data_IF_892488691188
#
_entry.id   IF_892488691188
#
_cell.length_a   1.000
_cell.length_b   1.000
_cell.length_c   1.000
_cell.angle_alpha   90.00
_cell.angle_beta   90.00
_cell.angle_gamma   90.00
#
_symmetry.space_group_name_H-M   'P 1'
#
loop_
_entity.id
_entity.type
_entity.pdbx_description
1 polymer ?
#
# COMPACT_ATOMS: atom_id res chain seq x y z
N UNK A 1 10.85 8.45 13.96
CA UNK A 1 10.10 8.03 13.24
C UNK A 1 9.15 8.86 12.14
N UNK A 2 9.24 9.10 11.14
CA UNK A 2 8.43 10.18 10.36
C UNK A 2 7.30 9.32 10.02
N UNK A 3 5.90 9.77 10.21
CA UNK A 3 4.34 9.13 10.00
C UNK A 3 3.79 9.79 9.46
N UNK A 4 3.21 9.82 7.89
CA UNK A 4 2.39 10.46 7.28
C UNK A 4 0.87 10.54 7.68
N UNK A 5 0.06 11.68 7.98
CA UNK A 5 -0.89 11.41 8.03
C UNK A 5 -1.73 11.84 6.72
N UNK A 6 -2.89 10.96 6.62
CA UNK A 6 -3.63 10.65 6.00
C UNK A 6 -4.72 11.30 6.02
N UNK A 7 -5.23 11.87 4.48
CA UNK A 7 -6.62 12.73 4.87
C UNK A 7 -7.74 11.71 4.73
N UNK A 8 -7.75 10.70 4.40
CA UNK A 8 -9.04 9.16 4.85
C UNK A 8 -8.80 8.78 5.66
N UNK A 9 -10.20 7.89 6.15
CA UNK A 9 -10.42 7.20 7.04
C UNK A 9 -10.18 5.59 6.95
N UNK A 10 -10.15 5.04 7.51
CA UNK A 10 -10.29 3.31 7.45
C UNK A 10 -11.71 3.57 6.64
N UNK A 11 -11.58 2.50 5.14
CA UNK A 11 -12.92 2.33 4.51
C UNK A 11 -13.77 1.67 5.32
N UNK A 12 -15.01 1.88 5.84
CA UNK A 12 -16.46 1.28 6.33
C UNK A 12 -16.75 0.16 5.56
N UNK A 13 -17.04 -0.98 6.84
CA UNK A 13 -17.71 -2.07 6.04
C UNK A 13 -17.41 -3.18 7.37
N UNK A 14 -18.55 -3.78 7.58
CA UNK A 14 -18.45 -4.62 8.61
C UNK A 14 -17.72 -6.31 7.92
N UNK A 15 -18.27 -6.49 6.81
CA UNK A 15 -18.57 -7.73 6.02
C UNK A 15 -16.70 -7.58 4.99
N UNK A 16 -16.23 -8.85 4.70
CA UNK A 16 -15.41 -8.67 3.54
C UNK A 16 -15.44 -8.20 2.64
N UNK A 17 -16.64 -8.77 2.03
CA UNK A 17 -17.18 -8.48 0.77
C UNK A 17 -17.75 -6.51 0.50
N UNK A 18 -17.91 -6.37 1.75
CA UNK A 18 -18.18 -4.98 1.61
C UNK A 18 -17.00 -4.13 1.35
N UNK A 19 -15.91 -4.14 2.10
CA UNK A 19 -14.88 -3.92 2.20
C UNK A 19 -13.85 -4.03 0.76
N UNK A 20 -13.90 -4.99 0.32
CA UNK A 20 -13.75 -5.36 -1.30
C UNK A 20 -14.43 -4.50 -2.29
N UNK A 21 -15.32 -4.24 -2.16
CA UNK A 21 -16.16 -3.37 -3.02
C UNK A 21 -15.77 -1.88 -2.68
N UNK A 22 -15.64 -1.73 -1.63
CA UNK A 22 -15.31 -0.27 -1.68
C UNK A 22 -13.59 -0.39 -2.34
N UNK A 23 -13.09 -1.45 -1.80
CA UNK A 23 -11.03 -0.78 -2.18
C UNK A 23 -11.24 -0.86 -3.67
N UNK A 24 -11.85 -2.35 -4.12
CA UNK A 24 -12.25 -2.76 -5.66
C UNK A 24 -12.44 -0.95 -6.45
N UNK A 25 -12.90 -0.08 -6.65
CA UNK A 25 -13.82 0.96 -6.43
C UNK A 25 -12.77 1.77 -6.44
N UNK A 26 -11.89 1.70 -5.42
CA UNK A 26 -10.50 2.74 -5.39
C UNK A 26 -10.02 2.35 -6.25
N UNK A 27 -9.43 1.41 -6.56
CA UNK A 27 -8.61 0.59 -7.58
C UNK A 27 -9.42 0.62 -9.20
N UNK A 28 -10.27 0.99 -9.09
CA UNK A 28 -10.83 0.84 -10.62
C UNK A 28 -10.10 2.15 -11.09
N UNK A 29 -10.69 3.67 -9.95
CA UNK A 29 -10.51 5.14 -10.73
C UNK A 29 -8.83 4.98 -11.10
N UNK A 30 -8.32 4.24 -10.36
CA UNK A 30 -6.65 4.16 -10.41
C UNK A 30 -6.37 3.71 -11.84
N UNK A 31 -6.70 2.34 -12.01
CA UNK A 31 -7.26 1.60 -13.60
C UNK A 31 -7.58 2.32 -14.29
N UNK A 32 -8.62 2.84 -14.32
CA UNK A 32 -9.27 4.11 -15.33
C UNK A 32 -8.22 5.28 -15.97
N UNK A 33 -7.36 5.63 -14.96
CA UNK A 33 -6.09 6.78 -15.37
C UNK A 33 -4.85 6.12 -15.81
N UNK A 34 -5.13 4.50 -15.87
CA UNK A 34 -3.93 3.65 -16.30
C UNK A 34 -4.02 2.85 -17.68
N UNK A 35 -3.31 2.99 -18.63
CA UNK A 35 -3.60 1.94 -20.26
C UNK A 35 -3.26 0.52 -19.94
N UNK A 36 -1.95 0.18 -18.93
CA UNK A 36 -1.69 -1.52 -19.18
C UNK A 36 -1.95 -1.84 -17.27
N UNK A 37 -0.82 -1.21 -17.00
CA UNK A 37 -1.22 -2.26 -15.53
C UNK A 37 -1.36 -0.78 -14.80
N UNK A 38 -2.25 -1.02 -13.91
CA UNK A 38 -2.46 -0.10 -13.00
C UNK A 38 -1.12 0.54 -12.01
N UNK A 39 -1.14 1.85 -11.52
CA UNK A 39 -0.07 2.55 -10.95
C UNK A 39 -0.09 4.08 -10.48
N UNK A 40 0.44 4.04 -9.56
CA UNK A 40 0.59 5.41 -8.43
C UNK A 40 2.07 5.51 -8.65
N UNK A 41 2.26 7.10 -8.94
CA UNK A 41 3.30 8.15 -8.82
C UNK A 41 3.56 8.48 -7.13
N UNK A 42 4.72 8.29 -7.22
CA UNK A 42 4.86 7.90 -5.52
C UNK A 42 6.02 9.61 -5.35
N UNK A 43 5.52 10.47 -4.68
CA UNK A 43 6.74 11.37 -4.48
C UNK A 43 7.96 11.42 -4.34
N UNK A 44 7.43 10.67 -3.01
CA UNK A 44 9.48 9.44 -2.35
C UNK A 44 10.02 9.22 -3.24
N UNK A 45 9.69 8.80 -4.16
CA UNK A 45 10.73 7.70 -5.10
C UNK A 45 10.59 8.88 -7.04
N UNK A 46 10.54 10.64 -6.50
CA UNK A 46 10.68 11.37 -7.88
C UNK A 46 9.65 10.58 -8.77
N UNK A 47 8.26 10.94 -8.62
CA UNK A 47 6.93 10.17 -9.40
C UNK A 47 7.20 9.29 -10.24
N UNK A 48 8.33 7.86 -9.82
CA UNK A 48 8.45 6.83 -10.31
C UNK A 48 7.38 5.87 -10.17
N UNK A 49 6.95 5.34 -10.76
CA UNK A 49 5.82 4.44 -10.43
C UNK A 49 6.12 3.36 -9.37
N UNK A 50 4.62 2.81 -8.84
CA UNK A 50 4.39 1.74 -7.91
C UNK A 50 3.03 0.72 -8.64
N UNK A 51 3.35 -0.06 -8.89
CA UNK A 51 1.85 -0.74 -9.61
C UNK A 51 1.58 -1.22 -8.24
N UNK A 52 0.11 -1.92 -8.79
CA UNK A 52 -0.98 -2.34 -7.65
C UNK A 52 -1.31 -3.47 -7.44
N UNK A 53 -1.27 -4.30 -8.70
CA UNK A 53 -1.50 -5.80 -9.42
C UNK A 53 -0.91 -6.40 -7.92
N UNK A 54 0.18 -6.50 -7.57
CA UNK A 54 0.63 -7.21 -6.50
C UNK A 54 0.01 -7.32 -5.04
N UNK A 55 -0.30 -5.95 -4.87
CA UNK A 55 -1.05 -5.94 -3.94
C UNK A 55 -2.60 -6.88 -3.74
N UNK A 56 -3.15 -7.81 -4.48
CA UNK A 56 -4.32 -8.71 -4.80
C UNK A 56 -3.68 -9.74 -4.72
N UNK A 57 -2.97 -9.93 -5.42
CA UNK A 57 -2.50 -11.38 -5.42
C UNK A 57 -1.97 -11.69 -3.75
N UNK A 58 -1.06 -11.02 -2.98
CA UNK A 58 -0.56 -10.92 -2.11
C UNK A 58 -1.35 -10.99 -0.98
N UNK A 59 -2.31 -10.45 -1.04
CA UNK A 59 -3.76 -9.94 -0.09
C UNK A 59 -4.32 -11.70 -0.23
N UNK A 60 -4.80 -12.10 -1.21
CA UNK A 60 -4.95 -13.68 -1.01
C UNK A 60 -4.74 -15.14 -0.28
N UNK A 61 -3.27 -14.25 -0.27
CA UNK A 61 -2.27 -15.70 0.58
C UNK A 61 -2.44 -15.85 2.26
N UNK A 62 -3.10 -14.25 2.41
CA UNK A 62 -3.43 -14.15 3.99
C UNK A 62 -4.60 -14.55 4.39
N UNK A 63 -4.72 -14.85 5.82
CA UNK A 63 -5.81 -15.64 6.48
C UNK A 63 -7.36 -14.64 6.01
N UNK A 64 -8.32 -14.91 5.77
CA UNK A 64 -9.48 -14.41 5.49
C UNK A 64 -9.79 -12.86 6.45
N UNK A 65 -9.74 -13.55 7.75
CA UNK A 65 -9.55 -12.40 8.98
C UNK A 65 -8.96 -10.84 8.75
N UNK A 66 -7.45 -11.00 8.16
CA UNK A 66 -6.50 -10.10 8.10
C UNK A 66 -7.07 -9.45 6.58
N UNK A 67 -7.64 -10.31 6.08
CA UNK A 67 -7.91 -9.62 4.25
C UNK A 67 -8.34 -8.37 4.63
N UNK A 68 -9.77 -8.25 5.01
CA UNK A 68 -10.49 -7.32 6.08
C UNK A 68 -9.87 -6.46 6.55
N UNK A 69 -9.04 -6.81 7.30
CA UNK A 69 -8.26 -5.26 8.20
C UNK A 69 -7.39 -4.87 7.38
N UNK A 70 -7.05 -5.38 6.16
CA UNK A 70 -5.64 -4.74 5.48
C UNK A 70 -6.37 -4.01 4.42
N UNK A 71 -7.29 -4.69 3.84
CA UNK A 71 -8.52 -3.77 2.89
C UNK A 71 -9.48 -2.51 3.36
N UNK A 72 -9.39 -2.36 4.56
CA UNK A 72 -9.66 -1.00 5.37
C UNK A 72 -8.59 0.01 5.28
N UNK A 73 -7.13 0.22 4.88
CA UNK A 73 -6.24 0.93 5.21
C UNK A 73 -6.01 1.08 3.47
N UNK A 74 -6.64 0.59 2.42
CA UNK A 74 -6.37 0.52 1.17
C UNK A 74 -6.16 2.07 0.40
N UNK A 75 -7.37 2.81 0.95
CA UNK A 75 -7.43 4.20 0.61
C UNK A 75 -6.25 5.04 0.70
N UNK A 76 -6.27 4.72 2.55
CA UNK A 76 -4.92 5.64 3.04
C UNK A 76 -3.87 5.30 2.48
N UNK A 77 -3.74 3.77 2.26
CA UNK A 77 -2.32 3.40 1.45
C UNK A 77 -2.05 4.14 0.12
N UNK A 78 -2.92 3.85 -0.72
CA UNK A 78 -2.82 4.73 -1.98
C UNK A 78 -2.23 5.83 -1.83
N UNK A 79 -2.96 7.38 -0.81
CA UNK A 79 -2.76 7.88 -0.97
C UNK A 79 -1.34 8.36 -0.24
N UNK A 80 -1.15 7.82 1.11
CA UNK A 80 0.40 7.64 1.51
C UNK A 80 1.10 7.54 0.18
N UNK A 81 1.27 6.64 -0.72
CA UNK A 81 2.49 6.26 -1.35
C UNK A 81 2.40 7.40 -2.58
N UNK A 82 1.08 8.44 -2.78
CA UNK A 82 1.20 9.30 -3.95
C UNK A 82 1.71 10.40 -2.96
N UNK A 83 1.63 11.17 -1.95
CA UNK A 83 1.79 12.44 -1.41
C UNK A 83 2.88 12.40 -0.55
N UNK A 84 3.33 11.28 0.26
CA UNK A 84 3.91 11.06 1.31
C UNK A 84 5.60 11.42 0.53
N UNK A 85 6.55 11.79 1.40
CA UNK A 85 7.77 12.42 1.32
C UNK A 85 8.79 11.96 2.06
N UNK A 86 8.12 11.52 3.13
CA UNK A 86 8.73 10.41 4.15
C UNK A 86 9.84 9.32 4.32
N UNK A 87 11.03 9.27 4.63
CA UNK A 87 12.05 8.19 4.20
C UNK A 87 11.20 7.12 5.23
N UNK A 88 11.17 5.83 4.16
CA UNK A 88 10.28 4.84 4.54
C UNK A 88 11.71 4.14 5.49
N UNK A 89 11.40 2.93 6.10
CA UNK A 89 12.29 2.16 6.78
C UNK A 89 12.63 1.33 5.59
N UNK A 90 14.06 0.36 5.31
CA UNK A 90 14.15 -0.26 4.19
C UNK A 90 14.48 -1.32 4.77
N UNK A 91 14.32 -2.53 4.13
CA UNK A 91 14.97 -3.69 4.71
C UNK A 91 15.35 -4.55 3.35
N UNK A 92 15.54 -5.91 3.25
CA UNK A 92 16.17 -6.57 2.36
C UNK A 92 15.26 -7.93 2.76
N UNK A 93 14.64 -8.40 1.46
CA UNK A 93 14.07 -9.73 1.62
C UNK A 93 15.41 -11.11 2.12
N UNK A 94 14.64 -11.71 3.39
CA UNK A 94 15.21 -12.67 3.61
C UNK A 94 16.25 -13.38 2.18
N UNK A 95 15.14 -14.03 1.52
CA UNK A 95 15.41 -14.76 0.89
C UNK A 95 15.64 -14.61 -0.57
N UNK A 96 16.05 -13.29 -0.63
CA UNK A 96 16.72 -12.97 -1.73
C UNK A 96 16.72 -11.42 -2.03
N UNK A 97 18.29 -10.99 -1.78
CA UNK A 97 19.01 -9.81 -1.72
C UNK A 97 18.68 -8.86 -2.46
N UNK A 98 18.20 -8.95 -3.99
CA UNK A 98 17.82 -8.18 -5.14
C UNK A 98 16.20 -7.66 -4.58
N UNK A 99 16.23 -7.98 -3.79
CA UNK A 99 14.86 -7.63 -3.51
C UNK A 99 15.11 -6.65 -2.67
N UNK A 100 14.17 -5.69 -2.40
CA UNK A 100 14.35 -4.22 -1.32
C UNK A 100 12.30 -4.18 -1.27
N UNK A 101 12.35 -3.78 0.24
CA UNK A 101 11.31 -3.84 0.53
C UNK A 101 11.23 -2.17 1.72
N UNK A 102 10.75 -1.83 1.45
CA UNK A 102 10.42 -0.54 1.97
C UNK A 102 9.09 0.07 2.63
N UNK A 103 9.30 -0.15 3.83
CA UNK A 103 7.91 0.27 4.68
C UNK A 103 7.94 2.21 5.07
N UNK A 104 6.79 2.39 4.77
CA UNK A 104 6.07 3.66 4.48
C UNK A 104 5.70 3.70 6.11
N UNK A 105 5.23 4.47 6.93
CA UNK A 105 3.75 4.24 8.07
C UNK A 105 3.13 5.94 8.07
N UNK A 106 2.31 5.12 7.82
CA UNK A 106 1.12 6.33 8.34
C UNK A 106 -0.26 6.11 9.23
N UNK A 107 -0.87 7.48 9.69
CA UNK A 107 -1.75 7.94 10.49
C UNK A 107 -3.41 7.86 9.64
N UNK A 108 -4.27 7.70 9.83
CA UNK A 108 -5.65 7.07 9.18
C UNK A 108 -6.11 8.38 9.87
N UNK A 109 -7.34 9.45 9.46
CA UNK A 109 -7.61 10.37 10.00
C UNK A 109 -8.34 10.18 11.19
N UNK A 110 -9.00 8.65 11.48
CA UNK A 110 -9.40 8.46 12.61
C UNK A 110 -8.18 7.57 13.44
N UNK A 111 -6.96 8.28 13.31
CA UNK A 111 -5.65 7.75 14.57
C UNK A 111 -5.12 6.55 14.49
N UNK A 112 -6.01 6.23 13.48
CA UNK A 112 -5.21 4.50 13.37
C UNK A 112 -3.55 4.45 12.50
N UNK A 113 -2.57 3.72 13.16
CA UNK A 113 -1.34 3.76 12.57
C UNK A 113 -1.49 2.42 11.55
N UNK A 114 -0.52 2.52 10.39
CA UNK A 114 -0.56 1.47 9.68
C UNK A 114 0.78 1.34 8.93
N UNK A 115 1.08 0.57 8.33
CA UNK A 115 2.47 0.48 7.11
C UNK A 115 2.26 0.13 6.10
N UNK A 116 2.44 0.85 4.88
CA UNK A 116 2.49 0.44 3.62
C UNK A 116 3.46 -0.06 3.27
N UNK A 117 3.91 -1.70 2.86
CA UNK A 117 4.98 -1.86 2.46
C UNK A 117 4.98 -1.99 0.43
N UNK A 118 6.26 -1.48 0.19
CA UNK A 118 6.49 -1.62 -1.27
C UNK A 118 7.76 -2.28 -1.67
N UNK A 119 7.69 -3.36 -2.48
CA UNK A 119 8.48 -3.82 -3.23
C UNK A 119 9.37 -3.74 -4.28
N UNK A 120 10.69 -3.48 -3.92
CA UNK A 120 11.09 -3.08 -5.43
C UNK A 120 11.95 -4.80 -5.84
N UNK A 121 12.50 -5.25 -6.93
CA UNK A 121 13.39 -5.29 -7.30
C UNK A 121 14.12 -5.13 -8.17
N UNK A 122 15.87 -4.77 -7.70
CA UNK A 122 16.48 -4.23 -8.18
C UNK A 122 17.04 -3.99 -9.27
N UNK A 123 17.07 -5.49 -10.40
CA UNK A 123 17.14 -6.06 -11.04
C UNK A 123 16.42 -5.14 -12.47
N UNK A 124 15.18 -4.66 -11.84
CA UNK A 124 14.25 -4.31 -13.10
C UNK A 124 13.80 -3.10 -12.62
N UNK A 125 14.61 -2.49 -11.23
CA UNK A 125 13.98 -1.36 -10.63
C UNK A 125 12.36 -1.17 -10.64
N UNK A 126 11.48 -2.51 -10.61
CA UNK A 126 9.97 -2.15 -10.93
C UNK A 126 9.77 -1.85 -8.99
N UNK A 127 8.31 -1.24 -8.84
CA UNK A 127 8.32 -1.21 -7.60
C UNK A 127 6.82 -1.57 -7.62
N UNK A 128 6.64 -2.63 -6.45
CA UNK A 128 4.92 -3.00 -6.45
C UNK A 128 4.00 -2.47 -4.87
N UNK A 129 3.13 -2.25 -4.94
CA UNK A 129 2.82 -2.00 -3.90
C UNK A 129 2.51 -3.68 -3.54
N UNK A 130 2.90 -3.96 -2.59
CA UNK A 130 2.72 -5.53 -1.35
C UNK A 130 1.94 -5.59 -0.47
N UNK A 131 1.97 -4.96 0.15
CA UNK A 131 0.78 -4.89 1.40
C UNK A 131 0.72 -3.53 2.47
N UNK A 132 -0.56 -3.76 2.85
CA UNK A 132 -0.90 -2.65 4.07
C UNK A 132 -1.27 -3.51 5.07
N UNK A 133 -0.84 -3.11 6.33
CA UNK A 133 -1.58 -3.89 7.53
C UNK A 133 -1.08 -2.85 8.81
N UNK A 134 -2.35 -2.63 9.81
CA UNK A 134 -2.00 -2.16 11.16
C UNK A 134 -0.86 -2.66 11.70
N UNK A 135 0.14 -1.17 11.93
CA UNK A 135 1.48 -1.30 12.57
C UNK A 135 1.74 0.09 12.94
N UNK A 136 2.47 0.49 14.29
CA UNK A 136 2.59 1.32 15.12
C UNK A 136 4.04 1.61 14.29
N UNK A 137 4.58 2.61 14.19
CA UNK A 137 5.95 3.02 14.46
C UNK A 137 6.61 2.16 15.42
N UNK A 138 7.68 1.72 15.36
CA UNK A 138 8.76 1.47 16.30
C UNK A 138 9.39 2.22 16.92
#
# INVERSE_FOLDING_TARGET
MHVYTSKYLRLPGSSYDEVLKRARAEYHVVAQSSKRQPYVRSKYFNSSKIFLDVFWTHLMQKHPKERRKRLRFYKAAIELLRSSREVPEVSFSADDRTIVLYRFYGMTKDGEHFCVQVKEDKRTSRRDFMSVFARKPQ
#
